data_IF_575583623864
#
_entry.id   IF_575583623864
#
_cell.length_a   1.000
_cell.length_b   1.000
_cell.length_c   1.000
_cell.angle_alpha   90.00
_cell.angle_beta   90.00
_cell.angle_gamma   90.00
#
_symmetry.space_group_name_H-M   'P 1'
#
loop_
_entity.id
_entity.type
_entity.pdbx_description
1 polymer ?
#
# COMPACT_ATOMS: atom_id res chain seq x y z
N UNK A 1 18.08 -24.94 -0.22
CA UNK A 1 16.49 -24.86 -0.41
C UNK A 1 16.59 -25.47 -1.86
N UNK A 2 15.11 -26.05 -2.08
CA UNK A 2 15.30 -25.92 -3.38
C UNK A 2 14.47 -25.02 -3.88
N UNK A 3 14.94 -24.63 -5.55
CA UNK A 3 14.31 -23.60 -5.91
C UNK A 3 12.50 -23.80 -6.03
N UNK A 4 11.75 -24.78 -5.80
CA UNK A 4 10.50 -24.83 -5.11
C UNK A 4 10.48 -24.55 -3.96
N UNK A 5 10.77 -24.09 -2.99
CA UNK A 5 10.89 -23.80 -1.37
C UNK A 5 10.98 -21.94 -1.61
N UNK A 6 11.89 -21.98 -2.03
CA UNK A 6 11.74 -20.90 -2.64
C UNK A 6 11.37 -19.80 -3.20
N UNK A 7 10.52 -20.29 -4.16
CA UNK A 7 8.81 -19.93 -5.07
C UNK A 7 8.17 -19.73 -3.87
N UNK A 8 7.64 -20.87 -3.37
CA UNK A 8 6.18 -20.68 -2.79
C UNK A 8 6.90 -20.18 -1.45
N UNK A 9 7.55 -19.86 -0.72
CA UNK A 9 7.44 -18.90 0.23
C UNK A 9 7.68 -17.38 -0.46
N UNK A 10 8.33 -16.93 -1.90
CA UNK A 10 8.41 -15.74 -2.49
C UNK A 10 6.82 -15.43 -2.57
N UNK A 11 5.99 -16.39 -3.01
CA UNK A 11 4.81 -16.17 -3.64
C UNK A 11 3.48 -16.17 -2.25
N UNK A 12 3.94 -16.85 -1.16
CA UNK A 12 3.01 -16.77 0.42
C UNK A 12 3.47 -15.37 0.83
N UNK A 13 5.02 -15.00 0.63
CA UNK A 13 5.44 -13.75 0.96
C UNK A 13 4.17 -12.54 0.36
N UNK A 14 4.51 -12.56 -1.18
CA UNK A 14 3.79 -11.62 -1.48
C UNK A 14 2.13 -11.42 -1.27
N UNK A 15 1.34 -12.68 -1.23
CA UNK A 15 0.18 -12.72 -0.39
C UNK A 15 -0.30 -12.20 0.60
N UNK A 16 0.82 -12.48 1.57
CA UNK A 16 0.47 -11.56 2.81
C UNK A 16 0.91 -10.14 2.96
N UNK A 17 2.12 -9.60 2.06
CA UNK A 17 2.22 -8.34 1.60
C UNK A 17 0.52 -7.74 0.92
N UNK A 18 0.16 -8.50 0.17
CA UNK A 18 -0.85 -7.77 -0.65
C UNK A 18 -2.29 -8.02 0.20
N UNK A 19 -2.26 -8.94 1.23
CA UNK A 19 -3.13 -9.03 2.13
C UNK A 19 -3.43 -7.94 3.09
N UNK A 20 -2.37 -8.09 3.37
CA UNK A 20 -2.07 -6.80 4.36
C UNK A 20 -2.12 -5.20 3.89
N UNK A 21 -1.36 -5.13 2.83
CA UNK A 21 -1.54 -3.78 2.22
C UNK A 21 -3.11 -3.01 1.38
N UNK A 22 -3.44 -4.07 1.37
CA UNK A 22 -5.23 -3.87 1.24
C UNK A 22 -5.93 -3.50 2.52
N UNK A 23 -5.68 -4.48 3.35
CA UNK A 23 -6.15 -4.31 4.83
C UNK A 23 -5.49 -2.18 5.51
N UNK A 24 -4.20 -2.23 5.21
CA UNK A 24 -3.90 -1.09 5.62
C UNK A 24 -4.46 0.23 4.48
N UNK A 25 -4.66 -0.18 3.43
CA UNK A 25 -5.44 0.81 2.64
C UNK A 25 -6.59 1.17 2.48
N UNK A 26 -7.25 0.46 3.00
CA UNK A 26 -9.00 0.31 2.98
C UNK A 26 -9.07 1.08 4.47
N UNK A 27 -7.95 0.46 5.70
CA UNK A 27 -8.37 1.31 7.18
C UNK A 27 -7.66 3.09 6.95
N UNK A 28 -6.69 2.95 6.01
CA UNK A 28 -6.29 4.31 6.02
C UNK A 28 -7.50 5.33 5.46
N UNK A 29 -7.67 4.35 4.71
CA UNK A 29 -8.92 5.67 3.48
C UNK A 29 -10.01 5.86 4.82
N UNK A 30 -10.68 4.55 5.39
CA UNK A 30 -12.23 5.00 6.51
C UNK A 30 -12.10 5.47 7.42
N UNK A 31 -10.99 5.19 8.29
CA UNK A 31 -10.67 6.03 9.72
C UNK A 31 -9.54 7.07 9.31
N UNK A 32 -9.27 7.45 8.14
CA UNK A 32 -7.96 8.68 8.25
C UNK A 32 -7.21 8.61 9.11
N UNK A 33 -6.70 7.29 9.08
CA UNK A 33 -5.27 7.04 10.41
C UNK A 33 -4.20 6.23 9.84
N UNK A 34 -3.02 6.41 9.58
CA UNK A 34 -2.04 4.99 9.31
C UNK A 34 -1.52 4.57 10.24
N UNK A 35 -1.47 3.30 10.18
CA UNK A 35 -0.99 2.71 11.52
C UNK A 35 0.53 3.00 11.90
N UNK A 36 0.79 3.34 13.26
CA UNK A 36 2.24 3.58 13.74
C UNK A 36 2.57 4.98 13.63
N UNK A 37 3.70 5.28 14.88
CA UNK A 37 3.81 6.40 15.23
C UNK A 37 5.24 7.31 13.79
N UNK A 38 4.99 6.18 13.35
CA UNK A 38 6.02 6.92 12.35
C UNK A 38 5.63 7.67 11.18
N UNK A 39 4.79 6.78 10.39
CA UNK A 39 3.55 6.90 9.00
C UNK A 39 3.17 8.08 10.04
N UNK A 40 2.42 8.74 11.25
CA UNK A 40 1.91 9.22 11.58
C UNK A 40 2.16 10.41 11.13
N UNK A 41 3.56 10.56 11.30
CA UNK A 41 4.50 11.91 11.19
C UNK A 41 4.79 12.30 9.88
N UNK A 42 5.30 11.34 9.47
CA UNK A 42 5.45 11.54 8.00
C UNK A 42 3.75 11.84 6.55
N UNK A 43 3.42 10.88 6.87
CA UNK A 43 2.18 11.51 5.95
C UNK A 43 0.64 12.23 6.43
N UNK A 44 0.95 13.47 5.58
CA UNK A 44 -0.04 14.33 6.07
C UNK A 44 -1.14 13.79 5.69
N UNK A 45 -2.20 13.14 4.76
CA UNK A 45 -2.93 12.66 4.18
C UNK A 45 -3.05 11.31 4.16
N UNK A 46 -3.86 10.70 5.52
CA UNK A 46 -3.60 9.43 5.44
C UNK A 46 -4.60 8.77 4.32
N UNK A 47 -5.96 9.60 4.17
CA UNK A 47 -6.59 8.89 3.01
C UNK A 47 -5.82 8.79 1.63
N UNK A 48 -5.34 9.93 1.30
CA UNK A 48 -4.51 10.06 0.10
C UNK A 48 -3.58 8.50 0.13
N UNK A 49 -3.01 8.48 1.13
CA UNK A 49 -2.17 7.46 1.51
C UNK A 49 -2.48 6.28 1.38
N UNK A 50 -3.40 5.69 2.02
CA UNK A 50 -4.74 4.69 1.63
C UNK A 50 -4.77 4.05 0.43
N UNK A 51 -4.83 5.10 -0.44
CA UNK A 51 -5.98 4.99 -1.80
C UNK A 51 -4.75 4.53 -2.69
N UNK A 52 -3.33 5.26 -2.42
CA UNK A 52 -1.78 4.72 -3.28
C UNK A 52 -1.42 3.44 -2.85
N UNK A 53 -1.85 3.17 -1.87
CA UNK A 53 -1.51 1.16 -1.51
C UNK A 53 -2.46 1.19 -1.91
N UNK A 54 -3.69 1.10 -2.18
CA UNK A 54 -5.00 0.16 -2.66
C UNK A 54 -4.13 0.18 -4.35
N UNK A 55 -3.82 1.21 -4.53
CA UNK A 55 -3.42 0.97 -6.29
C UNK A 55 -2.20 0.15 -6.55
N UNK A 56 -1.55 0.50 -5.79
CA UNK A 56 -0.04 -1.15 -5.29
C UNK A 56 -0.59 -2.31 -5.25
N UNK A 57 -1.48 -2.29 -4.17
CA UNK A 57 -1.84 -3.64 -4.13
C UNK A 57 -2.69 -4.43 -5.18
N UNK A 58 -3.61 -3.57 -5.78
CA UNK A 58 -4.12 -3.88 -6.82
C UNK A 58 -3.19 -4.15 -8.23
N UNK A 59 -2.07 -3.41 -8.40
CA UNK A 59 -0.84 -3.88 -9.06
C UNK A 59 -0.43 -5.09 -9.04
N UNK A 60 -0.35 -5.88 -7.78
CA UNK A 60 0.04 -7.11 -7.53
C UNK A 60 -1.12 -8.52 -8.03
N UNK A 61 -2.20 -7.72 -7.63
CA UNK A 61 -2.82 -8.58 -8.17
C UNK A 61 -3.73 -9.07 -9.76
N UNK A 62 -3.46 -7.88 -10.66
CA UNK A 62 -3.17 -7.52 -12.20
C UNK A 62 -2.04 -7.64 -12.63
N UNK A 63 -0.98 -7.85 -12.16
CA UNK A 63 0.36 -7.46 -12.27
C UNK A 63 0.71 -7.13 -13.60
N UNK A 64 0.32 -5.63 -12.98
CA UNK A 64 0.26 -4.86 -13.97
C UNK A 64 0.98 -3.44 -13.19
N UNK A 65 2.15 -2.61 -14.36
CA UNK A 65 2.68 -1.36 -13.89
C UNK A 65 1.65 -0.47 -14.10
N UNK A 66 1.03 -0.20 -14.49
CA UNK A 66 0.00 0.80 -14.43
C UNK A 66 -0.57 1.35 -13.10
N UNK A 67 -0.81 0.57 -12.10
CA UNK A 67 -1.79 0.69 -11.56
C UNK A 67 -0.16 0.71 -9.83
N UNK A 68 0.69 0.32 -10.20
CA UNK A 68 2.27 0.46 -9.66
C UNK A 68 2.27 2.08 -9.52
N UNK A 69 2.87 2.33 -10.75
CA UNK A 69 3.14 4.10 -10.68
C UNK A 69 2.37 4.73 -10.50
N UNK A 70 0.83 4.61 -10.53
CA UNK A 70 -0.47 5.61 -10.42
C UNK A 70 -0.29 5.30 -8.85
N UNK A 71 -0.16 4.38 -8.23
CA UNK A 71 -0.50 4.18 -6.59
C UNK A 71 1.00 5.01 -6.08
N UNK A 72 2.26 5.03 -6.38
CA UNK A 72 3.29 5.59 -6.17
C UNK A 72 3.37 6.84 -6.08
N UNK A 73 2.84 7.50 -7.36
CA UNK A 73 2.49 8.75 -6.86
C UNK A 73 1.40 9.42 -6.45
N UNK A 74 0.30 8.47 -6.00
CA UNK A 74 -0.63 9.00 -4.98
C UNK A 74 0.04 9.40 -3.70
N UNK A 75 0.55 8.09 -3.41
CA UNK A 75 1.63 7.89 -1.89
C UNK A 75 2.56 8.78 -1.64
N UNK A 76 3.37 9.33 -2.51
CA UNK A 76 4.29 10.28 -2.30
C UNK A 76 3.33 11.64 -2.17
N UNK A 77 2.67 12.00 -2.71
CA UNK A 77 1.39 13.10 -2.86
C UNK A 77 0.63 13.06 -1.30
N UNK A 78 0.48 11.86 -0.88
CA UNK A 78 0.07 12.48 0.61
C UNK A 78 0.85 12.72 1.51
N UNK A 79 2.11 12.21 1.22
CA UNK A 79 3.33 13.49 2.37
C UNK A 79 3.44 14.27 2.09
N UNK A 80 2.99 15.57 1.13
CA UNK A 80 3.48 16.70 0.68
C UNK A 80 1.77 17.00 1.07
N UNK A 81 0.78 16.98 0.34
CA UNK A 81 -0.79 17.71 0.12
C UNK A 81 -1.25 17.10 1.90
N UNK A 82 -1.92 18.58 2.33
CA UNK A 82 -2.28 18.77 3.35
C UNK A 82 -3.78 18.16 3.35
N UNK A 83 -4.60 17.70 4.15
CA UNK A 83 -5.73 16.85 3.80
C UNK A 83 -6.81 18.39 3.89
N UNK A 84 -7.40 18.53 3.00
CA UNK A 84 -8.77 19.03 2.54
C UNK A 84 -9.70 18.70 3.40
N UNK A 85 -10.05 19.75 4.54
CA UNK A 85 -11.14 20.09 5.70
C UNK A 85 -12.52 19.83 4.75
#
# INVERSE_FOLDING_TARGET
MAFGELLTLAMLGMALAGMTGAVLGVYALTCNRVPGRWFARMVRNPRLWGIGVLFMTASLAYISWVPLIIGLGITVTAHTVRPTR
#
